data_IF_847000319792
#
_entry.id   IF_847000319792
#
_cell.length_a   1.000
_cell.length_b   1.000
_cell.length_c   1.000
_cell.angle_alpha   90.00
_cell.angle_beta   90.00
_cell.angle_gamma   90.00
#
_symmetry.space_group_name_H-M   'P 1'
#
loop_
_entity.id
_entity.type
_entity.pdbx_description
1 polymer ?
#
# COMPACT_ATOMS: atom_id res chain seq x y z
N UNK A 1 -22.25 17.47 -3.76
CA UNK A 1 -21.57 16.69 -2.56
C UNK A 1 -20.35 17.92 -2.69
N UNK A 2 -20.33 17.59 -1.38
CA UNK A 2 -18.83 18.67 -1.32
C UNK A 2 -17.50 17.85 -1.55
N UNK A 3 -16.02 17.97 -1.73
CA UNK A 3 -15.09 17.55 -2.22
C UNK A 3 -15.03 16.50 -1.22
N UNK A 4 -14.51 16.64 -0.16
CA UNK A 4 -14.74 15.63 1.56
C UNK A 4 -15.24 14.39 0.74
N UNK A 5 -16.74 14.36 0.74
CA UNK A 5 -17.91 13.37 0.87
C UNK A 5 -17.41 12.36 -0.69
N UNK A 6 -17.21 13.41 -1.76
CA UNK A 6 -17.03 12.87 -2.53
C UNK A 6 -15.52 11.94 -3.08
N UNK A 7 -14.56 12.62 -2.59
CA UNK A 7 -13.26 11.72 -1.89
C UNK A 7 -13.52 10.54 -1.44
N UNK A 8 -13.98 10.41 -0.39
CA UNK A 8 -14.42 9.47 0.39
C UNK A 8 -15.50 7.93 -0.23
N UNK A 9 -16.48 8.87 -0.94
CA UNK A 9 -17.50 8.09 -1.38
C UNK A 9 -16.97 6.98 -2.94
N UNK A 10 -15.95 7.78 -3.53
CA UNK A 10 -15.58 7.34 -5.01
C UNK A 10 -13.78 6.62 -4.71
N UNK A 11 -13.25 6.41 -3.57
CA UNK A 11 -12.21 5.82 -2.94
C UNK A 11 -12.04 4.15 -3.77
N UNK A 12 -11.42 4.05 -4.53
CA UNK A 12 -11.10 2.30 -4.52
C UNK A 12 -9.69 2.30 -4.34
N UNK A 13 -9.36 1.38 -4.28
CA UNK A 13 -8.02 0.10 -3.60
C UNK A 13 -7.09 0.67 -5.06
N UNK A 14 -5.96 0.95 -4.76
CA UNK A 14 -5.38 0.85 -6.28
C UNK A 14 -4.02 -0.13 -5.82
N UNK A 15 -3.84 -0.88 -6.58
CA UNK A 15 -2.49 -1.63 -6.48
C UNK A 15 -1.36 -1.85 -7.85
N UNK A 16 -2.22 -0.99 -8.86
CA UNK A 16 -0.70 -0.77 -10.17
C UNK A 16 -0.53 0.61 -10.00
N UNK A 17 1.14 1.06 -9.90
CA UNK A 17 1.18 1.91 -9.98
C UNK A 17 2.38 1.93 -11.11
N UNK A 18 2.56 3.63 -11.30
CA UNK A 18 4.12 3.96 -12.31
C UNK A 18 5.29 3.80 -11.52
N UNK A 19 6.38 3.73 -12.30
CA UNK A 19 7.79 4.21 -11.55
C UNK A 19 7.80 5.51 -11.40
N UNK A 20 6.97 6.60 -11.08
CA UNK A 20 7.55 8.05 -10.44
C UNK A 20 6.66 8.32 -9.25
N UNK A 21 7.81 8.83 -8.77
CA UNK A 21 7.49 9.42 -7.56
C UNK A 21 6.71 10.01 -6.85
N UNK A 22 6.45 9.88 -5.55
CA UNK A 22 4.89 11.09 -4.84
C UNK A 22 6.01 12.41 -4.98
N UNK A 23 6.03 13.68 -5.32
CA UNK A 23 6.49 14.42 -4.78
C UNK A 23 6.87 14.93 -3.51
N UNK A 24 7.72 15.85 -2.74
CA UNK A 24 7.80 16.00 -1.62
C UNK A 24 6.22 16.91 -1.13
N UNK A 25 6.03 17.74 -1.43
CA UNK A 25 5.32 18.95 -1.28
C UNK A 25 3.60 17.28 -0.95
N UNK A 26 3.51 17.00 -1.79
CA UNK A 26 1.93 15.97 -1.69
C UNK A 26 2.15 15.09 -0.67
N UNK A 27 3.68 14.33 -0.44
CA UNK A 27 4.07 13.29 0.70
C UNK A 27 3.58 14.33 2.22
N UNK A 28 4.62 15.41 2.27
CA UNK A 28 4.45 16.26 3.15
C UNK A 28 2.53 16.43 4.06
N UNK A 29 2.15 16.94 2.80
CA UNK A 29 0.74 17.21 2.97
C UNK A 29 -0.16 16.00 3.40
N UNK A 30 0.28 14.65 2.90
CA UNK A 30 -0.11 13.08 3.69
C UNK A 30 0.45 12.83 4.79
N UNK A 31 1.09 13.05 5.15
CA UNK A 31 1.91 13.02 6.34
C UNK A 31 0.90 13.80 7.31
N UNK A 32 1.04 15.26 7.21
CA UNK A 32 0.39 16.09 8.02
C UNK A 32 -1.15 15.78 8.35
N UNK A 33 -1.88 15.33 7.29
CA UNK A 33 -3.27 15.18 7.66
C UNK A 33 -3.23 13.78 8.74
N UNK A 34 -2.31 12.84 7.93
CA UNK A 34 -2.28 11.46 9.05
C UNK A 34 -1.94 12.21 10.54
N UNK A 35 -0.97 13.21 10.96
CA UNK A 35 -0.62 13.84 12.00
C UNK A 35 -1.51 14.21 13.20
N UNK A 36 -2.35 14.71 12.26
CA UNK A 36 -3.31 15.31 12.90
C UNK A 36 -5.08 14.43 13.05
N UNK A 37 -4.35 13.42 12.82
CA UNK A 37 -6.36 12.38 12.81
C UNK A 37 -5.96 12.10 14.22
N UNK A 38 -7.12 11.64 14.83
CA UNK A 38 -7.66 12.01 16.35
C UNK A 38 -6.95 10.86 16.91
N UNK A 39 -6.12 10.87 18.09
CA UNK A 39 -5.75 9.62 18.62
C UNK A 39 -6.14 9.70 19.98
N UNK A 40 -6.21 8.67 20.42
CA UNK A 40 -7.02 8.45 21.97
C UNK A 40 -6.32 9.21 23.45
N UNK A 41 -7.34 10.21 24.02
CA UNK A 41 -6.48 10.29 25.04
C UNK A 41 -5.57 11.50 24.95
N UNK A 42 -4.89 12.09 23.15
CA UNK A 42 -3.96 13.22 23.02
C UNK A 42 -2.97 12.04 22.50
N UNK A 43 -2.51 11.22 22.74
CA UNK A 43 -1.42 10.51 23.04
C UNK A 43 0.17 10.50 21.72
N UNK A 44 -0.42 10.83 20.79
CA UNK A 44 -0.06 10.98 19.31
C UNK A 44 1.04 9.45 19.35
N UNK A 45 0.48 8.67 19.51
CA UNK A 45 1.10 7.29 19.64
C UNK A 45 2.19 6.90 18.39
N UNK A 46 1.28 7.28 16.98
CA UNK A 46 1.56 6.68 16.20
C UNK A 46 2.81 7.60 15.53
N UNK A 47 3.48 6.41 14.89
CA UNK A 47 5.10 6.76 14.44
C UNK A 47 5.12 6.80 12.68
N UNK A 48 5.07 7.28 12.10
CA UNK A 48 4.95 7.41 10.24
C UNK A 48 6.44 7.18 9.97
N UNK A 49 6.71 6.66 9.02
CA UNK A 49 8.14 6.24 8.36
C UNK A 49 8.32 5.87 6.90
N UNK A 50 8.95 6.74 6.42
CA UNK A 50 8.22 7.00 5.09
C UNK A 50 10.06 6.18 4.35
N UNK A 51 9.98 5.32 3.73
CA UNK A 51 10.88 4.73 2.72
C UNK A 51 11.11 4.82 1.27
N UNK A 52 11.70 6.09 1.02
CA UNK A 52 11.84 6.05 -0.57
C UNK A 52 12.86 4.77 -1.29
N UNK A 53 13.41 4.65 -0.21
CA UNK A 53 14.16 3.26 -1.31
C UNK A 53 13.49 2.18 -1.83
N UNK A 54 13.87 2.02 -3.39
CA UNK A 54 12.97 1.02 -3.87
C UNK A 54 13.88 -0.30 -3.78
N UNK A 55 14.90 -0.54 -3.38
CA UNK A 55 16.02 -1.82 -3.27
C UNK A 55 15.22 -1.95 -1.91
N UNK A 56 15.45 -1.06 -0.51
CA UNK A 56 14.54 -1.92 0.42
C UNK A 56 13.26 -1.93 0.24
N UNK A 57 12.40 -1.34 -0.29
CA UNK A 57 10.96 -1.91 -0.22
C UNK A 57 10.72 -2.95 -1.21
N UNK A 58 11.42 -3.16 -1.65
CA UNK A 58 11.45 -4.75 -3.04
C UNK A 58 11.97 -5.39 -1.62
N UNK A 59 12.93 -5.52 -1.43
CA UNK A 59 12.59 -5.96 0.13
C UNK A 59 11.59 -6.78 1.47
N UNK A 60 11.36 -5.37 1.23
CA UNK A 60 10.40 -5.31 2.70
C UNK A 60 9.05 -6.36 1.90
N UNK A 61 8.84 -6.01 0.81
CA UNK A 61 7.33 -6.57 0.31
C UNK A 61 7.72 -8.27 -0.27
N UNK A 62 9.01 -8.38 -0.57
CA UNK A 62 9.34 -10.02 -0.77
C UNK A 62 8.86 -11.00 1.12
N UNK A 63 9.71 -9.99 2.45
CA UNK A 63 9.52 -10.49 3.32
C UNK A 63 8.26 -10.69 3.61
N UNK A 64 7.60 -9.72 3.88
CA UNK A 64 5.64 -9.51 4.02
C UNK A 64 4.98 -10.58 3.50
N UNK A 65 5.73 -10.86 1.98
CA UNK A 65 4.78 -12.00 1.21
C UNK A 65 5.53 -13.62 1.75
N UNK A 66 6.42 -13.42 2.17
CA UNK A 66 6.84 -14.91 2.58
C UNK A 66 6.21 -15.24 4.37
N UNK A 67 5.78 -14.02 5.09
CA UNK A 67 5.59 -14.34 6.57
C UNK A 67 4.08 -14.31 6.59
N UNK A 68 2.83 -13.51 5.45
CA UNK A 68 1.77 -13.52 5.34
C UNK A 68 1.40 -14.73 4.23
N UNK A 69 2.22 -15.46 3.80
CA UNK A 69 1.61 -16.82 2.70
C UNK A 69 2.39 -18.04 2.85
N UNK A 70 3.60 -18.15 3.89
CA UNK A 70 4.84 -19.02 3.77
C UNK A 70 5.32 -19.36 2.64
N UNK A 71 6.47 -20.27 2.81
CA UNK A 71 7.21 -20.53 1.41
C UNK A 71 6.71 -20.48 0.67
N UNK A 72 7.04 -20.13 -1.03
CA UNK A 72 6.22 -20.60 -2.48
C UNK A 72 6.16 -22.29 -2.21
N UNK A 73 5.02 -22.47 -2.69
CA UNK A 73 3.98 -23.71 -2.72
C UNK A 73 3.09 -23.94 -1.87
N UNK A 74 2.47 -23.00 -0.84
CA UNK A 74 1.20 -23.29 -0.25
C UNK A 74 0.36 -23.55 -1.07
N UNK A 75 -0.92 -23.95 -0.41
CA UNK A 75 -2.16 -24.04 -1.98
C UNK A 75 -2.37 -22.65 -1.96
N UNK A 76 -3.16 -22.35 -3.11
CA UNK A 76 -3.02 -21.36 -3.99
C UNK A 76 -4.39 -20.42 -2.92
N UNK A 77 -4.18 -19.33 -2.45
CA UNK A 77 -5.03 -18.75 -1.50
C UNK A 77 -6.67 -19.18 -1.72
N UNK A 78 -7.48 -19.22 -1.26
CA UNK A 78 -8.72 -19.54 -1.33
C UNK A 78 -9.58 -17.72 -1.69
N UNK A 79 -9.13 -17.06 -1.57
CA UNK A 79 -9.35 -16.06 -1.56
C UNK A 79 -9.24 -14.84 -2.38
N UNK A 80 -9.36 -14.48 -3.50
CA UNK A 80 -8.93 -13.23 -4.53
C UNK A 80 -9.42 -11.94 -4.22
N UNK A 81 -8.63 -10.94 -4.03
CA UNK A 81 -8.73 -9.33 -3.68
C UNK A 81 -9.46 -9.06 -4.74
N UNK A 82 -8.84 -9.08 -6.24
CA UNK A 82 -9.22 -8.00 -7.40
C UNK A 82 -8.76 -8.88 -8.46
N UNK A 83 -9.82 -8.99 -9.48
CA UNK A 83 -8.85 -9.91 -10.69
C UNK A 83 -8.31 -8.39 -11.60
N UNK A 84 -8.90 -7.37 -11.30
CA UNK A 84 -8.56 -6.07 -12.15
C UNK A 84 -7.57 -5.32 -11.65
N UNK A 85 -7.24 -5.70 -10.36
CA UNK A 85 -5.96 -5.48 -9.85
C UNK A 85 -5.11 -5.81 -8.70
N UNK A 86 -4.35 -7.08 -9.69
CA UNK A 86 -4.15 -8.13 -8.94
C UNK A 86 -3.12 -7.67 -7.86
N UNK A 87 -3.23 -8.39 -6.23
CA UNK A 87 -2.29 -7.90 -5.70
C UNK A 87 -1.21 -9.66 -5.29
N UNK A 88 -0.20 -9.57 -4.36
CA UNK A 88 0.78 -10.61 -3.97
C UNK A 88 -0.26 -12.17 -3.78
N UNK A 89 -1.58 -12.09 -3.08
CA UNK A 89 -2.60 -12.65 -2.95
C UNK A 89 -2.99 -13.38 -4.26
N UNK A 90 -3.36 -12.59 -5.20
CA UNK A 90 -4.29 -12.73 -6.48
C UNK A 90 -3.04 -13.67 -7.61
N UNK A 91 -1.75 -12.95 -7.59
CA UNK A 91 -0.52 -13.13 -8.73
C UNK A 91 0.39 -13.14 -7.79
N UNK A 92 1.07 -14.63 -7.64
CA UNK A 92 2.29 -14.85 -6.83
C UNK A 92 3.72 -14.50 -7.87
N UNK A 93 3.48 -14.17 -9.16
CA UNK A 93 4.08 -14.35 -9.96
C UNK A 93 4.71 -12.65 -9.73
N UNK A 94 3.92 -11.38 -9.59
CA UNK A 94 4.51 -10.58 -9.29
C UNK A 94 5.94 -9.90 -8.92
N UNK A 95 6.54 -8.83 -9.56
CA UNK A 95 7.88 -9.00 -9.28
C UNK A 95 8.26 -8.60 -8.07
N UNK A 96 7.05 -7.45 -7.83
CA UNK A 96 6.93 -5.86 -6.34
C UNK A 96 5.75 -6.25 -5.81
N UNK A 97 6.20 -7.20 -4.70
CA UNK A 97 4.96 -7.21 -3.51
C UNK A 97 4.07 -6.02 -3.60
N UNK A 98 4.62 -4.81 -3.28
CA UNK A 98 4.23 -3.64 -3.15
C UNK A 98 3.62 -2.59 -4.02
N UNK A 99 4.26 -2.99 -5.31
CA UNK A 99 3.93 -2.17 -6.36
C UNK A 99 3.64 -2.82 -8.23
N UNK A 100 2.87 -3.53 -8.21
CA UNK A 100 2.75 -4.43 -9.34
C UNK A 100 2.81 -3.15 -10.18
N UNK A 101 3.79 -3.57 -11.49
CA UNK A 101 3.35 -2.26 -12.73
C UNK A 101 2.30 -1.90 -13.20
N UNK A 102 1.55 -0.70 -13.96
CA UNK A 102 1.04 -0.29 -14.83
C UNK A 102 1.91 -0.83 -15.81
N UNK A 103 0.94 -2.01 -16.66
CA UNK A 103 1.77 -2.22 -18.06
C UNK A 103 1.05 -1.41 -19.12
#
# INVERSE_FOLDING_TARGET
MNEVLQTILTRRAIRRYTAEQVPEEVLEQILQAGLYAPAAGGRQSAIMVVCRDRELNDRLGRANRRLAFGAVGAAPPRITVSHEQPSIIDDSTLPRPFMAPLR
#
